data_IF_196537408131
#
_entry.id   IF_196537408131
#
_cell.length_a   1.000
_cell.length_b   1.000
_cell.length_c   1.000
_cell.angle_alpha   90.00
_cell.angle_beta   90.00
_cell.angle_gamma   90.00
#
_symmetry.space_group_name_H-M   'P 1'
#
loop_
_entity.id
_entity.type
_entity.pdbx_description
1 polymer ?
#
# COMPACT_ATOMS: atom_id res chain seq x y z
N UNK A 1 -10.35 -2.10 -7.96
CA UNK A 1 -9.41 -1.79 -6.65
C UNK A 1 -8.22 -1.11 -6.97
N UNK A 2 -7.57 -0.17 -6.07
CA UNK A 2 -6.81 0.40 -6.37
C UNK A 2 -5.62 -0.16 -6.20
N UNK A 3 -4.15 0.73 -7.20
CA UNK A 3 -2.83 0.18 -6.89
C UNK A 3 -2.24 1.06 -5.54
N UNK A 4 -0.79 0.49 -5.63
CA UNK A 4 -0.46 0.95 -4.31
C UNK A 4 -0.06 2.18 -4.33
N UNK A 5 0.25 2.93 -5.36
CA UNK A 5 0.14 4.14 -5.75
C UNK A 5 -1.10 5.02 -5.46
N UNK A 6 -2.12 4.54 -5.72
CA UNK A 6 -3.08 5.32 -5.44
C UNK A 6 -3.79 4.60 -4.20
N UNK A 7 -3.57 3.99 -3.67
CA UNK A 7 -3.86 3.98 -1.92
C UNK A 7 -2.99 5.10 -1.08
N UNK A 8 -1.41 5.03 -1.35
CA UNK A 8 -0.81 6.13 -0.70
C UNK A 8 -0.63 7.88 -1.01
N UNK A 9 -1.41 7.89 -2.63
CA UNK A 9 -2.19 9.18 -3.00
C UNK A 9 -3.25 9.72 -2.28
N UNK A 10 -4.81 8.43 -1.92
CA UNK A 10 -5.70 9.00 -1.25
C UNK A 10 -5.33 8.95 0.09
N UNK A 11 -4.68 7.66 1.20
CA UNK A 11 -4.03 8.40 2.48
C UNK A 11 -3.31 9.67 2.51
N UNK A 12 -2.18 10.21 1.52
CA UNK A 12 -1.79 11.30 1.69
C UNK A 12 -2.25 12.29 1.50
N UNK A 13 -3.72 12.51 0.58
CA UNK A 13 -4.75 14.00 0.30
C UNK A 13 -5.57 13.24 1.57
N UNK A 14 -5.91 12.41 1.85
CA UNK A 14 -6.98 12.46 3.15
C UNK A 14 -6.59 13.08 4.62
N UNK A 15 -4.77 12.62 4.75
CA UNK A 15 -4.42 12.99 6.24
C UNK A 15 -3.34 14.25 6.02
N UNK A 16 -3.11 14.48 5.34
CA UNK A 16 -1.85 16.33 4.55
C UNK A 16 -0.99 15.54 4.96
N UNK A 17 -0.51 14.00 4.65
CA UNK A 17 0.93 13.71 5.05
C UNK A 17 1.76 13.77 4.05
N UNK A 18 3.06 14.00 4.49
CA UNK A 18 4.26 13.92 3.54
C UNK A 18 4.86 12.36 3.61
N UNK A 19 5.43 12.19 2.41
CA UNK A 19 6.39 11.12 2.11
C UNK A 19 7.57 10.82 3.62
N UNK A 20 7.82 11.94 4.24
CA UNK A 20 8.61 12.04 5.09
C UNK A 20 8.06 11.08 6.64
N UNK A 21 6.89 12.08 6.85
CA UNK A 21 5.74 11.35 7.86
C UNK A 21 5.67 10.07 7.92
N UNK A 22 5.41 9.78 6.55
CA UNK A 22 5.38 7.87 6.28
C UNK A 22 6.51 6.80 6.40
N UNK A 23 7.46 7.77 6.46
CA UNK A 23 9.04 6.96 6.75
C UNK A 23 9.01 6.62 8.32
N UNK A 24 8.80 7.87 8.80
CA UNK A 24 9.12 8.18 10.10
C UNK A 24 8.22 7.38 11.04
N UNK A 25 6.85 6.82 10.64
CA UNK A 25 5.39 6.00 11.33
C UNK A 25 6.45 4.76 11.30
N UNK A 26 7.18 3.79 10.46
CA UNK A 26 7.67 2.54 10.21
C UNK A 26 8.81 2.25 10.72
N UNK A 27 9.85 3.42 11.70
CA UNK A 27 10.90 2.88 12.47
C UNK A 27 12.14 2.72 11.37
N UNK A 28 11.95 3.30 10.50
CA UNK A 28 13.31 3.31 9.09
C UNK A 28 12.91 1.45 8.27
N UNK A 29 12.23 1.34 8.35
CA UNK A 29 11.54 -0.27 7.58
C UNK A 29 11.10 0.23 6.32
N UNK A 30 10.96 1.67 5.57
CA UNK A 30 11.01 1.65 4.61
C UNK A 30 11.55 3.57 4.07
N UNK A 31 12.42 3.54 3.62
CA UNK A 31 13.37 5.11 3.73
C UNK A 31 11.88 5.80 2.96
N UNK A 32 12.39 7.10 2.79
CA UNK A 32 11.42 8.31 2.28
C UNK A 32 11.67 8.23 0.47
N UNK A 33 13.20 7.89 0.00
CA UNK A 33 12.98 7.69 -1.27
C UNK A 33 12.12 6.29 -1.74
N UNK A 34 11.88 4.91 -1.37
CA UNK A 34 11.19 4.21 -1.12
C UNK A 34 9.66 4.85 -1.06
N UNK A 35 9.32 5.50 -0.42
CA UNK A 35 7.42 5.76 0.09
C UNK A 35 7.41 6.87 -1.53
N UNK A 36 8.29 7.55 -2.20
CA UNK A 36 8.17 8.48 -3.03
C UNK A 36 8.20 7.63 -4.12
N UNK A 37 9.17 6.40 -4.38
CA UNK A 37 8.98 5.45 -5.57
C UNK A 37 7.78 4.76 -5.68
N UNK A 38 7.04 4.20 -4.74
CA UNK A 38 5.87 3.69 -4.21
C UNK A 38 4.72 4.36 -4.70
N UNK A 39 4.68 5.88 -4.50
CA UNK A 39 3.69 6.79 -4.50
C UNK A 39 3.17 7.34 -5.83
N UNK A 40 4.82 7.34 -6.79
CA UNK A 40 4.98 8.14 -7.92
C UNK A 40 4.61 7.13 -9.45
N UNK A 41 4.17 5.79 -9.13
CA UNK A 41 3.97 4.43 -9.44
C UNK A 41 4.58 3.90 -10.31
N UNK A 42 5.88 4.05 -9.77
CA UNK A 42 7.12 3.37 -10.66
C UNK A 42 6.92 1.71 -10.20
N UNK A 43 7.45 1.36 -11.77
CA UNK A 43 6.19 -0.21 -11.96
C UNK A 43 7.42 -1.07 -10.90
N UNK A 44 6.70 -1.52 -10.13
CA UNK A 44 7.04 -2.45 -9.07
C UNK A 44 6.87 -3.88 -9.76
N UNK A 45 8.01 -4.68 -9.75
CA UNK A 45 8.67 -6.08 -11.21
C UNK A 45 8.58 -7.36 -9.71
N UNK A 46 8.66 -7.19 -8.89
CA UNK A 46 8.67 -8.02 -7.56
C UNK A 46 7.42 -7.93 -6.67
N UNK A 47 6.93 -8.70 -5.57
CA UNK A 47 6.70 -8.73 -4.28
C UNK A 47 7.55 -7.90 -3.21
N UNK A 48 7.59 -6.91 -2.59
CA UNK A 48 7.79 -6.89 -1.58
C UNK A 48 8.04 -7.88 -0.23
N UNK A 49 9.14 -7.96 0.67
CA UNK A 49 8.82 -8.41 1.71
C UNK A 49 7.68 -8.72 2.36
N UNK A 50 6.92 -9.77 2.85
CA UNK A 50 5.90 -9.75 3.93
C UNK A 50 6.33 -8.76 4.98
N UNK A 51 7.68 -8.53 6.14
CA UNK A 51 7.47 -7.47 6.50
C UNK A 51 7.37 -6.01 6.33
N UNK A 52 8.12 -5.41 4.80
CA UNK A 52 7.71 -4.72 4.18
C UNK A 52 6.64 -4.64 3.92
N UNK A 53 5.63 -5.46 3.56
CA UNK A 53 3.60 -5.21 3.29
C UNK A 53 2.96 -4.94 4.43
N UNK A 54 3.87 -5.21 5.69
CA UNK A 54 3.10 -5.11 6.88
C UNK A 54 3.51 -3.61 7.16
N UNK A 55 4.76 -3.06 7.35
CA UNK A 55 5.10 -2.14 7.30
C UNK A 55 3.98 -0.98 6.63
N UNK A 56 3.92 -0.85 5.23
CA UNK A 56 3.22 0.07 4.54
C UNK A 56 1.51 -0.45 5.39
N UNK A 57 1.13 -1.35 5.37
CA UNK A 57 0.00 -1.45 6.13
C UNK A 57 -0.37 -0.05 7.14
N UNK A 58 0.53 -0.61 8.30
CA UNK A 58 1.05 -0.05 9.36
C UNK A 58 1.05 1.70 9.01
N UNK A 59 2.06 2.26 8.44
CA UNK A 59 2.08 3.47 7.90
C UNK A 59 0.95 3.84 7.19
N UNK A 60 -0.08 3.49 6.69
CA UNK A 60 -1.01 3.72 5.56
C UNK A 60 -2.81 3.63 6.64
N UNK A 61 -2.24 3.16 7.80
CA UNK A 61 -3.38 2.59 8.51
C UNK A 61 -5.08 1.33 7.75
N UNK A 62 -4.48 0.92 7.12
CA UNK A 62 -4.99 -0.06 5.92
C UNK A 62 -4.78 -1.67 6.70
N UNK A 63 -5.89 -2.10 5.97
CA UNK A 63 -5.49 -3.83 6.30
C UNK A 63 -4.91 -4.14 5.00
N UNK A 64 -3.95 -5.48 6.14
CA UNK A 64 -3.03 -5.97 5.12
C UNK A 64 -3.07 -6.96 3.82
N UNK A 65 -4.18 -7.37 3.45
CA UNK A 65 -4.92 -7.67 2.69
C UNK A 65 -5.03 -6.59 1.67
N UNK A 66 -5.65 -5.49 2.12
CA UNK A 66 -5.95 -4.26 1.09
C UNK A 66 -4.53 -4.16 0.10
N UNK A 67 -3.24 -3.91 0.98
CA UNK A 67 -2.07 -3.82 0.48
C UNK A 67 -1.81 -4.64 -0.60
N UNK A 68 -1.56 -5.86 0.03
CA UNK A 68 -1.20 -7.02 -1.08
C UNK A 68 -2.19 -7.02 -2.21
N UNK A 69 -3.80 -6.64 -2.16
CA UNK A 69 -3.83 -6.49 -3.79
C UNK A 69 -3.81 -5.55 -3.99
N UNK A 70 -3.51 -4.61 -3.67
CA UNK A 70 -2.91 -3.12 -4.55
C UNK A 70 -0.95 -3.05 -4.93
N UNK A 71 -0.52 -4.07 -4.16
CA UNK A 71 0.71 -4.87 -4.85
C UNK A 71 0.50 -5.45 -5.92
N UNK A 72 -0.19 -6.15 -5.80
CA UNK A 72 -0.69 -7.48 -7.22
C UNK A 72 -0.88 -6.83 -7.93
N UNK A 73 -1.47 -5.70 -7.96
CA UNK A 73 -2.50 -4.84 -9.24
C UNK A 73 -1.34 -4.12 -9.79
N UNK A 74 -0.24 -3.28 -8.68
CA UNK A 74 0.80 -2.29 -9.15
C UNK A 74 1.78 -3.55 -10.33
N UNK A 75 1.97 -4.68 -9.88
CA UNK A 75 2.80 -5.75 -10.61
C UNK A 75 2.77 -5.88 -12.10
N UNK A 76 0.80 -5.91 -12.25
CA UNK A 76 0.25 -5.76 -13.23
C UNK A 76 -0.62 -7.22 -12.71
N UNK A 77 -0.92 -7.82 -12.05
CA UNK A 77 -2.10 -8.71 -11.63
C UNK A 77 -3.55 -7.99 -12.01
N UNK A 78 -4.47 -9.14 -12.95
CA UNK A 78 -6.19 -8.72 -13.22
C UNK A 78 -6.38 -8.84 -11.80
N UNK A 79 -6.49 -8.14 -10.82
CA UNK A 79 -7.13 -8.34 -9.27
C UNK A 79 -8.80 -7.57 -9.77
N UNK A 80 -9.68 -8.89 -9.89
CA UNK A 80 -11.05 -8.57 -9.66
C UNK A 80 -11.56 -8.61 -8.22
N UNK A 81 -11.95 -7.83 -7.67
CA UNK A 81 -13.04 -8.55 -6.66
C UNK A 81 -13.89 -9.49 -7.20
N UNK A 82 -13.62 -10.69 -6.83
CA UNK A 82 -14.91 -11.91 -6.93
C UNK A 82 -16.25 -11.52 -6.55
N UNK A 83 -16.95 -10.91 -7.86
CA UNK A 83 -18.19 -10.73 -7.40
C UNK A 83 -18.68 -12.14 -6.89
N UNK A 84 -19.54 -12.18 -5.96
CA UNK A 84 -20.01 -12.92 -5.13
C UNK A 84 -20.91 -13.90 -6.40
N UNK A 85 -21.26 -15.50 -6.28
CA UNK A 85 -21.70 -16.71 -7.39
C UNK A 85 -23.21 -15.82 -7.04
N UNK A 86 -24.00 -15.30 -6.59
CA UNK A 86 -25.07 -14.49 -6.03
C UNK A 86 -24.99 -13.54 -6.94
N UNK A 87 -24.37 -12.69 -6.33
CA UNK A 87 -24.13 -11.14 -7.54
C UNK A 87 -24.13 -11.69 -8.96
N UNK A 88 -23.84 -12.87 -9.41
CA UNK A 88 -23.79 -13.05 -10.79
C UNK A 88 -24.96 -13.84 -11.21
N UNK A 89 -25.76 -14.53 -10.16
CA UNK A 89 -27.43 -14.95 -10.29
C UNK A 89 -28.39 -13.75 -10.49
N UNK A 90 -27.88 -12.29 -10.20
CA UNK A 90 -28.90 -11.47 -9.89
C UNK A 90 -29.45 -11.11 -11.59
N UNK A 91 -30.81 -11.07 -11.43
CA UNK A 91 -31.27 -10.53 -12.88
C UNK A 91 -31.25 -9.33 -13.23
N UNK A 92 -30.37 -8.67 -14.35
CA UNK A 92 -30.36 -6.97 -14.50
C UNK A 92 -31.03 -6.17 -14.12
N UNK A 93 -32.24 -6.10 -13.69
CA UNK A 93 -32.88 -5.13 -12.92
C UNK A 93 -32.92 -5.29 -11.65
N UNK A 94 -31.77 -5.73 -10.92
CA UNK A 94 -31.39 -5.70 -9.52
C UNK A 94 -30.68 -4.41 -9.16
N UNK A 95 -30.00 -3.79 -10.30
CA UNK A 95 -29.29 -2.52 -10.28
C UNK A 95 -30.66 -1.39 -10.15
N UNK A 96 -32.23 -1.74 -10.24
CA UNK A 96 -32.58 -0.63 -9.96
C UNK A 96 -33.61 -0.81 -8.87
N UNK A 97 -33.32 -1.72 -7.83
CA UNK A 97 -33.66 -1.45 -6.89
C UNK A 97 -33.77 -0.56 -5.74
N UNK A 98 -34.65 -0.01 -5.00
CA UNK A 98 -34.71 1.16 -4.05
C UNK A 98 -33.71 0.27 -2.86
N UNK A 99 -33.39 1.61 -2.11
CA UNK A 99 -32.32 1.63 -0.76
C UNK A 99 -33.26 0.83 0.13
N UNK A 100 -34.15 0.83 0.35
CA UNK A 100 -35.18 0.12 1.42
C UNK A 100 -35.02 -1.80 0.69
N UNK A 101 -35.36 -1.74 -0.54
CA UNK A 101 -35.43 -3.06 -1.05
C UNK A 101 -34.12 -3.54 -1.08
N UNK A 102 -33.08 -2.62 -1.19
CA UNK A 102 -31.39 -3.55 -1.49
C UNK A 102 -31.32 -3.74 0.53
N UNK A 103 -31.96 -2.91 1.39
CA UNK A 103 -31.84 -3.21 2.73
C UNK A 103 -32.40 -4.98 3.15
N UNK A 104 -33.67 -4.90 2.73
CA UNK A 104 -34.48 -6.22 2.91
C UNK A 104 -33.57 -7.51 2.49
N UNK A 105 -33.42 -7.59 1.37
CA UNK A 105 -32.37 -8.16 0.26
C UNK A 105 -30.98 -8.72 1.14
N UNK A 106 -30.58 -7.70 1.56
CA UNK A 106 -29.00 -7.70 2.16
C UNK A 106 -29.20 -8.27 3.69
N UNK A 107 -30.61 -8.00 4.54
CA UNK A 107 -31.30 -8.72 6.04
C UNK A 107 -31.63 -10.20 5.35
N UNK A 108 -32.02 -10.91 4.62
CA UNK A 108 -32.21 -12.31 4.74
C UNK A 108 -31.17 -12.55 3.76
N UNK A 109 -29.89 -12.34 3.40
CA UNK A 109 -28.46 -12.95 3.09
C UNK A 109 -27.61 -12.96 3.99
N UNK A 110 -28.34 -12.03 5.03
CA UNK A 110 -26.84 -12.14 5.93
C UNK A 110 -27.71 -12.90 7.56
N UNK A 111 -28.80 -13.38 7.43
CA UNK A 111 -29.41 -13.89 8.22
C UNK A 111 -29.21 -15.57 7.55
N UNK A 112 -28.86 -15.93 6.34
CA UNK A 112 -28.17 -17.35 5.80
C UNK A 112 -27.15 -17.33 5.31
N UNK A 113 -26.05 -16.15 5.62
CA UNK A 113 -24.83 -16.23 5.46
C UNK A 113 -24.32 -16.81 6.26
N UNK A 114 -23.36 -17.90 6.73
CA UNK A 114 -22.66 -18.31 7.57
C UNK A 114 -21.80 -17.17 8.33
N UNK A 115 -22.16 -16.96 9.78
CA UNK A 115 -20.81 -15.69 10.49
C UNK A 115 -19.33 -16.29 10.17
N UNK A 116 -18.71 -15.91 9.32
CA UNK A 116 -17.18 -15.55 9.54
C UNK A 116 -16.66 -15.35 10.81
N UNK A 117 -16.23 -16.59 11.01
CA UNK A 117 -15.37 -15.62 12.50
C UNK A 117 -14.32 -14.54 11.79
N UNK A 118 -14.58 -13.14 12.26
CA UNK A 118 -14.04 -12.12 11.80
C UNK A 118 -13.02 -12.44 12.92
N UNK A 119 -12.02 -12.54 12.16
CA UNK A 119 -10.41 -13.01 12.86
C UNK A 119 -10.29 -13.69 14.21
N UNK A 120 -9.91 -14.95 13.52
CA UNK A 120 -9.45 -16.13 14.91
C UNK A 120 -7.97 -14.94 14.94
N UNK A 121 -7.97 -14.00 16.12
CA UNK A 121 -6.28 -13.71 16.78
C UNK A 121 -6.27 -15.08 17.05
N UNK A 122 -4.52 -15.11 16.95
CA UNK A 122 -4.15 -16.47 17.57
C UNK A 122 -4.32 -16.67 18.46
N UNK A 123 -5.30 -17.55 19.16
CA UNK A 123 -5.62 -17.72 20.72
C UNK A 123 -4.44 -18.57 20.53
N UNK A 124 -3.28 -18.33 21.28
CA UNK A 124 -2.43 -18.87 21.74
C UNK A 124 -2.87 -20.22 22.54
N UNK A 125 -2.50 -21.13 22.20
CA UNK A 125 -2.74 -22.49 22.41
C UNK A 125 -2.27 -22.38 23.67
N UNK A 126 -3.01 -22.19 24.66
CA UNK A 126 -2.08 -23.19 26.35
C UNK A 126 -1.38 -24.29 26.18
N UNK A 127 -0.11 -24.19 25.80
CA UNK A 127 0.78 -26.13 26.26
C UNK A 127 0.09 -26.08 27.40
N UNK A 128 -0.97 -27.30 27.72
CA UNK A 128 -1.33 -27.79 29.07
C UNK A 128 -0.24 -27.97 29.88
N UNK A 129 0.20 -27.20 30.59
CA UNK A 129 1.09 -26.88 32.26
C UNK A 129 0.99 -28.15 32.99
N UNK A 130 1.89 -29.59 32.75
CA UNK A 130 1.68 -30.52 33.98
C UNK A 130 1.84 -30.30 35.58
N UNK A 131 0.66 -29.91 36.04
CA UNK A 131 0.58 -29.99 37.30
C UNK A 131 0.98 -31.35 37.55
N UNK A 132 2.47 -31.31 38.61
CA UNK A 132 2.14 -32.23 39.70
C UNK A 132 1.76 -33.42 39.94
N UNK A 133 3.14 -34.55 40.14
CA UNK A 133 3.20 -35.41 41.15
C UNK A 133 4.65 -35.50 41.29
N UNK A 134 5.13 -35.14 42.68
CA UNK A 134 6.39 -35.57 43.19
C UNK A 134 6.38 -37.09 43.55
N UNK A 135 7.65 -37.74 43.22
CA UNK A 135 7.98 -39.04 44.20
C UNK A 135 9.36 -39.11 44.02
N UNK A 136 10.05 -39.11 45.06
CA UNK A 136 11.59 -38.77 45.70
C UNK A 136 12.25 -40.24 45.00
N UNK A 137 13.24 -40.48 44.55
CA UNK A 137 14.58 -41.47 45.11
C UNK A 137 15.38 -41.62 44.71
N UNK A 138 17.16 -41.30 44.27
CA UNK A 138 18.17 -42.58 44.23
C UNK A 138 18.64 -42.94 42.88
N UNK A 139 19.97 -41.76 42.72
CA UNK A 139 20.81 -42.86 42.07
C UNK A 139 21.72 -42.22 41.14
N UNK A 140 22.81 -41.79 41.54
CA UNK A 140 24.37 -41.88 41.77
C UNK A 140 24.66 -42.99 40.29
N UNK A 141 25.48 -42.13 39.77
CA UNK A 141 25.84 -42.78 38.07
C UNK A 141 27.11 -41.83 37.61
N UNK A 142 28.07 -41.85 37.94
CA UNK A 142 29.55 -40.72 37.65
C UNK A 142 29.63 -41.37 36.01
N UNK A 143 30.14 -40.29 34.90
CA UNK A 143 29.92 -40.57 33.76
C UNK A 143 30.76 -39.61 33.61
N UNK A 144 31.88 -39.36 33.92
CA UNK A 144 33.41 -38.57 33.67
C UNK A 144 33.59 -39.00 32.26
N UNK A 145 33.21 -37.65 31.09
CA UNK A 145 33.78 -37.65 29.70
C UNK A 145 34.09 -36.62 29.17
N UNK A 146 35.04 -35.57 29.45
CA UNK A 146 35.46 -34.54 28.81
C UNK A 146 35.71 -35.21 26.82
N UNK A 147 35.00 -34.69 26.25
CA UNK A 147 35.56 -34.55 24.78
C UNK A 147 35.38 -32.96 24.55
N UNK A 148 36.73 -32.22 24.53
CA UNK A 148 37.95 -32.37 23.67
C UNK A 148 37.44 -32.07 22.03
N UNK A 149 37.37 -30.58 22.15
CA UNK A 149 37.80 -29.71 21.22
C UNK A 149 38.73 -30.20 19.89
N UNK A 150 38.29 -30.13 18.65
CA UNK A 150 39.86 -29.89 17.87
C UNK A 150 39.52 -28.31 17.60
N UNK A 151 40.64 -27.72 17.01
CA UNK A 151 40.96 -26.34 17.41
C UNK A 151 41.05 -26.07 15.15
N UNK A 152 40.73 -24.61 14.94
CA UNK A 152 41.14 -24.49 13.84
C UNK A 152 40.86 -24.19 12.21
N UNK A 153 40.18 -23.19 11.73
CA UNK A 153 40.71 -22.77 10.23
C UNK A 153 40.99 -21.12 10.46
N UNK A 154 41.94 -20.93 11.25
CA UNK A 154 42.95 -19.66 10.54
C UNK A 154 43.70 -19.92 9.57
N UNK A 155 42.66 -19.22 7.99
CA UNK A 155 43.63 -19.00 7.30
C UNK A 155 42.79 -18.24 6.38
N UNK A 156 42.35 -17.27 5.88
CA UNK A 156 43.18 -16.36 4.86
C UNK A 156 42.51 -14.93 4.66
N UNK A 157 43.55 -14.35 5.78
CA UNK A 157 43.73 -12.71 5.50
C UNK A 157 43.88 -12.39 3.97
N UNK A 158 43.47 -12.02 3.03
CA UNK A 158 43.44 -11.38 1.52
C UNK A 158 43.55 -10.03 2.10
N UNK A 159 44.88 -9.67 1.57
CA UNK A 159 45.17 -8.44 2.35
C UNK A 159 44.51 -6.87 1.45
N UNK A 160 44.71 -6.12 2.42
CA UNK A 160 44.50 -4.46 1.98
C UNK A 160 45.51 -4.05 0.63
N UNK A 161 45.83 -3.42 -0.17
CA UNK A 161 45.99 -2.52 -0.50
C UNK A 161 46.26 -1.70 0.25
N UNK A 162 47.05 -0.96 1.04
CA UNK A 162 46.96 0.17 1.83
C UNK A 162 47.83 0.71 0.34
N UNK A 163 47.28 2.18 0.05
CA UNK A 163 48.42 3.20 -0.13
C UNK A 163 48.66 3.85 -1.77
N UNK A 164 48.46 4.95 -1.74
CA UNK A 164 49.12 6.22 -2.72
C UNK A 164 48.31 6.49 -4.00
N UNK A 165 47.41 6.92 -3.71
CA UNK A 165 47.41 7.97 -4.92
C UNK A 165 46.72 9.24 -4.17
N UNK A 166 47.29 10.08 -4.14
CA UNK A 166 47.36 11.85 -3.39
C UNK A 166 46.45 12.30 -4.87
N UNK A 167 45.98 13.76 -4.14
CA UNK A 167 45.13 14.50 -5.26
C UNK A 167 45.85 14.95 -6.16
N UNK A 168 44.50 14.61 -7.30
CA UNK A 168 44.15 16.20 -8.19
C UNK A 168 43.60 17.28 -8.14
N UNK A 169 43.72 18.51 -7.94
CA UNK A 169 43.09 19.52 -7.56
C UNK A 169 42.63 20.06 -9.03
N UNK A 170 41.60 20.83 -8.91
CA UNK A 170 41.60 21.76 -10.11
C UNK A 170 41.07 21.34 -12.04
N UNK A 171 39.87 22.08 -12.05
CA UNK A 171 39.23 23.24 -12.61
C UNK A 171 38.28 23.29 -12.80
N UNK A 172 37.62 24.16 -11.72
CA UNK A 172 35.79 24.59 -12.23
C UNK A 172 36.67 25.92 -13.66
N UNK A 173 35.77 26.18 -14.48
CA UNK A 173 35.46 27.35 -14.74
C UNK A 173 33.89 27.53 -15.33
N UNK A 174 33.35 27.93 -14.11
CA UNK A 174 31.54 28.67 -15.26
C UNK A 174 31.76 29.33 -16.23
N UNK A 175 30.54 28.90 -17.03
CA UNK A 175 29.93 29.72 -17.71
C UNK A 175 28.37 29.43 -18.10
N UNK A 176 27.27 29.42 -17.84
CA UNK A 176 26.22 30.67 -18.58
C UNK A 176 26.19 30.92 -20.03
N UNK A 177 25.22 29.86 -20.51
CA UNK A 177 24.07 30.90 -21.86
C UNK A 177 23.75 29.36 -22.46
N UNK A 178 21.97 29.46 -21.74
CA UNK A 178 20.81 30.16 -22.29
C UNK A 178 20.86 29.66 -23.65
N UNK A 179 19.69 28.74 -23.96
CA UNK A 179 18.30 29.48 -24.95
C UNK A 179 17.26 27.87 -24.49
N UNK A 180 16.34 27.78 -24.08
CA UNK A 180 15.17 28.07 -24.54
C UNK A 180 14.40 27.61 -25.84
N UNK A 181 14.29 26.38 -25.14
CA UNK A 181 12.81 25.90 -26.40
C UNK A 181 11.65 26.66 -25.82
N UNK A 182 11.15 27.45 -26.71
CA UNK A 182 10.13 27.72 -26.87
C UNK A 182 9.17 26.50 -27.82
N UNK A 183 8.19 25.89 -27.61
CA UNK A 183 7.81 25.52 -28.20
C UNK A 183 6.60 24.44 -26.94
N UNK A 184 5.59 24.47 -27.01
CA UNK A 184 4.14 25.19 -27.66
C UNK A 184 2.69 24.50 -26.50
N UNK A 185 2.16 25.27 -26.21
CA UNK A 185 0.59 24.84 -26.52
C UNK A 185 -0.12 26.65 -25.49
N UNK A 186 -0.35 27.13 -27.02
CA UNK A 186 -1.43 28.27 -27.12
C UNK A 186 -2.72 28.13 -27.42
N UNK A 187 -3.17 26.63 -27.41
CA UNK A 187 -4.18 25.88 -27.86
C UNK A 187 -5.35 25.90 -27.16
N UNK A 188 -4.77 26.09 -25.48
CA UNK A 188 -6.51 25.66 -24.49
C UNK A 188 -7.38 27.02 -24.15
N UNK A 189 -6.89 27.97 -24.86
CA UNK A 189 -7.52 29.31 -24.40
C UNK A 189 -9.04 29.60 -25.54
N UNK A 190 -8.54 29.05 -26.40
CA UNK A 190 -9.98 29.63 -27.32
C UNK A 190 -11.09 28.93 -27.31
N UNK A 191 -11.32 28.47 -26.03
CA UNK A 191 -12.94 27.61 -25.62
C UNK A 191 -13.51 28.23 -24.85
N UNK A 192 -13.28 29.30 -24.82
CA UNK A 192 -14.20 30.23 -23.38
C UNK A 192 -15.06 31.76 -23.75
N UNK A 193 -14.80 31.88 -24.93
CA UNK A 193 -15.66 32.95 -25.16
C UNK A 193 -16.46 32.89 -26.56
N UNK A 194 -17.72 32.10 -26.42
CA UNK A 194 -18.44 31.68 -27.36
C UNK A 194 -19.36 31.28 -26.56
N UNK A 195 -20.16 32.21 -25.87
CA UNK A 195 -21.99 32.07 -25.36
C UNK A 195 -22.30 33.25 -24.89
N UNK A 196 -22.26 33.90 -25.55
CA UNK A 196 -23.34 35.05 -25.33
C UNK A 196 -24.84 34.64 -25.04
N UNK A 197 -25.58 34.64 -24.22
CA UNK A 197 -27.04 34.93 -24.70
C UNK A 197 -27.22 36.62 -25.09
N UNK A 198 -27.62 36.82 -26.20
CA UNK A 198 -27.90 37.59 -26.74
C UNK A 198 -29.32 37.57 -26.19
N UNK A 199 -29.91 39.31 -25.48
CA UNK A 199 -30.60 40.15 -25.34
C UNK A 199 -31.76 39.83 -26.70
N UNK A 200 -32.60 39.80 -25.91
CA UNK A 200 -33.79 39.78 -27.01
C UNK A 200 -34.85 40.19 -25.73
N UNK A 201 -34.84 41.56 -26.14
CA UNK A 201 -36.09 42.87 -25.67
C UNK A 201 -37.28 42.04 -26.68
N UNK A 202 -38.66 43.24 -26.11
CA UNK A 202 -39.72 43.45 -26.82
C UNK A 202 -40.78 42.41 -27.40
N UNK A 203 -41.91 41.97 -26.83
CA UNK A 203 -42.95 43.00 -27.15
C UNK A 203 -44.44 42.26 -26.04
N UNK A 204 -44.69 43.55 -25.47
CA UNK A 204 -46.07 44.22 -25.55
C UNK A 204 -46.96 42.73 -25.87
N UNK A 205 -48.61 42.63 -25.53
CA UNK A 205 -49.10 43.49 -24.77
C UNK A 205 -50.61 42.50 -24.44
N UNK A 206 -51.54 42.95 -23.78
CA UNK A 206 -52.41 42.28 -22.85
C UNK A 206 -53.76 42.43 -23.60
N UNK A 207 -54.49 41.06 -22.75
CA UNK A 207 -55.94 41.14 -22.71
C UNK A 207 -56.14 40.26 -21.38
N UNK A 208 -57.29 39.98 -20.91
CA UNK A 208 -58.53 40.98 -20.63
C UNK A 208 -59.89 39.91 -20.95
N UNK A 209 -60.82 39.13 -19.54
CA UNK A 209 -61.49 38.86 -19.47
C UNK A 209 -61.38 37.90 -18.38
N UNK A 210 -62.36 38.47 -17.08
CA UNK A 210 -63.62 38.20 -16.98
C UNK A 210 -64.03 37.31 -16.46
#
# INVERSE_FOLDING_TARGET
MPTLADLIAARKAERGWSYQQLADRVEGAISRQRWQQLGTGVRIKEFPEPATIQAIADALEVDVTLVVLAVARSIGFSVRRQESALAAMLPPGADQLTEEQRDAVLAVVRVMAPRQPSGATNEEVPEPRPEASGTVDSSQGSGDRPRRSPPMNDGKVTALPSRDQAPEPDERPQRLAARHVKGGSKEKQRRRAETAPEDQSQDEGPEGGA
#
